data_IF_931603788999
#
_entry.id   IF_931603788999
#
_cell.length_a   1.000
_cell.length_b   1.000
_cell.length_c   1.000
_cell.angle_alpha   90.00
_cell.angle_beta   90.00
_cell.angle_gamma   90.00
#
_symmetry.space_group_name_H-M   'P 1'
#
loop_
_entity.id
_entity.type
_entity.pdbx_description
1 polymer ?
#
# COMPACT_ATOMS: atom_id res chain seq x y z
N UNK A 1 8.26 4.57 15.70
CA UNK A 1 8.70 2.99 15.58
C UNK A 1 8.96 2.14 16.65
N UNK A 2 9.95 3.15 17.73
CA UNK A 2 9.95 2.52 18.99
C UNK A 2 9.02 2.22 19.95
N UNK A 3 7.75 2.89 20.25
CA UNK A 3 7.04 2.65 20.91
C UNK A 3 6.40 1.75 20.27
N UNK A 4 6.15 1.41 19.07
CA UNK A 4 5.42 -0.08 18.34
C UNK A 4 6.47 -1.35 18.06
N UNK A 5 7.52 -0.97 18.44
CA UNK A 5 8.50 -1.81 18.53
C UNK A 5 8.37 -2.70 19.74
N UNK A 6 8.36 -1.71 21.28
CA UNK A 6 8.55 -2.21 22.65
C UNK A 6 7.39 -2.72 23.32
N UNK A 7 5.79 -1.97 22.55
CA UNK A 7 4.76 -2.63 23.01
C UNK A 7 4.78 -3.74 23.52
N UNK A 8 4.38 -4.47 24.63
CA UNK A 8 4.17 -5.81 24.86
C UNK A 8 2.92 -6.31 24.11
N UNK A 9 1.60 -5.33 24.32
CA UNK A 9 0.69 -5.71 23.28
C UNK A 9 0.99 -6.58 21.68
N UNK A 10 1.47 -5.47 21.13
CA UNK A 10 1.86 -5.82 19.43
C UNK A 10 2.58 -7.34 19.50
N UNK A 11 3.92 -6.74 20.67
CA UNK A 11 5.00 -8.46 20.97
C UNK A 11 3.84 -9.36 21.33
N UNK A 12 2.91 -9.80 22.05
CA UNK A 12 2.57 -10.97 22.29
C UNK A 12 1.91 -11.18 21.27
N UNK A 13 0.89 -10.12 20.42
CA UNK A 13 0.39 -10.67 19.50
C UNK A 13 1.02 -11.65 18.51
N UNK A 14 2.42 -10.65 18.24
CA UNK A 14 3.07 -11.21 16.85
C UNK A 14 4.32 -12.80 17.78
N UNK A 15 3.81 -12.76 18.53
CA UNK A 15 4.59 -14.76 19.36
C UNK A 15 3.86 -15.41 19.21
N UNK A 16 2.02 -14.94 19.72
CA UNK A 16 1.37 -15.86 20.28
C UNK A 16 0.52 -15.92 19.22
N UNK A 17 0.12 -15.19 18.57
CA UNK A 17 -1.29 -14.82 17.65
C UNK A 17 -1.00 -14.92 16.13
N UNK A 18 -0.23 -14.77 15.28
CA UNK A 18 0.32 -14.92 14.37
C UNK A 18 -0.01 -13.23 13.24
N UNK A 19 0.51 -12.58 14.07
CA UNK A 19 -0.07 -11.18 13.54
C UNK A 19 1.83 -10.69 13.00
N UNK A 20 1.60 -10.05 12.80
CA UNK A 20 2.85 -9.12 12.23
C UNK A 20 3.29 -8.34 13.10
N UNK A 21 4.73 -8.09 13.26
CA UNK A 21 5.39 -7.14 14.15
C UNK A 21 4.87 -6.00 14.50
N UNK A 22 4.84 -5.52 15.51
CA UNK A 22 4.36 -3.84 15.54
C UNK A 22 5.04 -2.65 14.32
N UNK A 23 5.96 -3.12 13.98
CA UNK A 23 6.79 -2.08 13.40
C UNK A 23 6.52 -2.21 11.56
N UNK A 24 6.33 -3.93 11.38
CA UNK A 24 5.52 -4.17 10.19
C UNK A 24 5.02 -2.88 9.29
N UNK A 25 3.91 -2.33 9.23
CA UNK A 25 3.69 -1.26 8.63
C UNK A 25 4.66 0.07 8.30
N UNK A 26 5.01 0.22 9.03
CA UNK A 26 6.29 1.05 8.83
C UNK A 26 7.70 0.21 7.79
N UNK A 27 7.82 -0.37 7.62
CA UNK A 27 8.80 -1.33 6.70
C UNK A 27 7.96 -1.19 5.21
N UNK A 28 7.15 -1.78 5.24
CA UNK A 28 6.14 -2.13 4.20
C UNK A 28 6.27 -0.48 3.25
N UNK A 29 5.99 0.14 4.38
CA UNK A 29 5.70 1.86 3.82
C UNK A 29 7.21 2.32 3.35
N UNK A 30 8.21 2.02 3.93
CA UNK A 30 9.42 2.37 3.53
C UNK A 30 10.84 1.32 2.33
N UNK A 31 9.63 0.16 1.85
CA UNK A 31 10.03 -0.48 1.02
C UNK A 31 8.95 0.24 -0.43
N UNK A 32 7.61 0.32 0.24
CA UNK A 32 7.23 1.28 -1.12
C UNK A 32 7.99 2.64 -1.38
N UNK A 33 8.06 3.51 -0.53
CA UNK A 33 8.53 4.92 -0.64
C UNK A 33 9.57 4.76 -1.66
N UNK A 34 10.43 4.08 -2.25
CA UNK A 34 11.64 4.21 -3.19
C UNK A 34 10.40 4.01 -4.31
N UNK A 35 9.58 3.34 -4.72
CA UNK A 35 8.52 3.25 -5.68
C UNK A 35 8.03 4.46 -6.35
N UNK A 36 7.79 5.26 -5.06
CA UNK A 36 6.94 6.66 -5.14
C UNK A 36 7.70 7.69 -6.03
N UNK A 37 9.15 7.71 -6.27
CA UNK A 37 9.58 8.24 -6.70
C UNK A 37 10.05 7.93 -8.41
N UNK A 38 9.50 7.35 -8.64
CA UNK A 38 8.81 6.78 -10.35
C UNK A 38 7.74 6.64 -10.48
N UNK A 39 6.99 6.52 -9.64
CA UNK A 39 5.43 6.50 -10.41
C UNK A 39 4.87 8.25 -9.80
N UNK A 40 3.26 8.34 -10.81
CA UNK A 40 3.22 9.52 -10.89
C UNK A 40 2.47 9.71 -10.21
N UNK A 41 1.24 8.32 -10.03
CA UNK A 41 -0.01 8.83 -8.62
C UNK A 41 0.45 7.59 -8.65
N UNK A 42 -0.07 7.37 -6.77
CA UNK A 42 -0.48 6.04 -6.45
C UNK A 42 -2.39 6.09 -5.30
N UNK A 43 -3.21 5.49 -6.16
CA UNK A 43 -4.56 5.34 -5.67
C UNK A 43 -4.86 4.46 -5.01
N UNK A 44 -5.32 4.16 -4.07
CA UNK A 44 -5.71 3.11 -3.34
C UNK A 44 -7.58 3.08 -2.75
N UNK A 45 -8.11 2.26 -3.33
CA UNK A 45 -9.52 1.88 -3.87
C UNK A 45 -10.03 1.25 -2.22
N UNK A 46 -10.97 1.87 -2.30
CA UNK A 46 -11.75 1.12 -0.57
C UNK A 46 -10.73 1.34 0.99
N UNK A 47 -9.90 2.20 0.50
CA UNK A 47 -8.70 2.28 2.01
C UNK A 47 -9.33 3.19 2.80
N UNK A 48 -8.88 3.23 4.27
CA UNK A 48 -9.15 4.42 5.18
C UNK A 48 -8.16 5.18 4.62
N UNK A 49 -9.60 6.70 4.70
CA UNK A 49 -9.17 7.73 3.75
C UNK A 49 -8.34 8.54 4.64
N UNK A 50 -8.27 8.43 6.00
CA UNK A 50 -7.03 9.34 6.62
C UNK A 50 -5.89 8.28 6.46
N UNK A 51 -6.19 7.36 6.69
CA UNK A 51 -4.09 6.71 6.25
C UNK A 51 -3.66 6.84 5.51
N UNK A 52 -4.43 6.60 3.98
CA UNK A 52 -4.56 6.72 2.58
C UNK A 52 -3.60 7.94 2.52
N UNK A 53 -4.47 9.00 3.08
CA UNK A 53 -3.99 10.54 2.85
C UNK A 53 -2.88 10.51 3.38
N UNK A 54 -2.23 9.92 4.89
CA UNK A 54 -1.32 10.34 5.47
C UNK A 54 -0.10 9.52 5.00
N UNK A 55 0.28 8.40 4.14
CA UNK A 55 0.88 7.72 3.59
C UNK A 55 1.48 8.33 2.36
N UNK A 56 0.43 9.55 1.92
CA UNK A 56 1.11 10.22 0.30
C UNK A 56 0.14 9.81 -0.43
N UNK A 57 -0.89 8.94 -0.65
CA UNK A 57 -1.37 8.41 -1.86
C UNK A 57 -3.32 9.00 -1.79
N UNK A 58 -3.40 8.96 -3.11
CA UNK A 58 -4.84 9.23 -2.98
C UNK A 58 -6.16 8.15 -2.80
N UNK A 59 -7.05 8.67 -2.39
CA UNK A 59 -8.01 7.15 -1.86
C UNK A 59 -9.37 7.36 -2.89
N UNK A 60 -10.11 6.36 -3.66
CA UNK A 60 -11.70 6.60 -3.94
C UNK A 60 -11.95 5.24 -3.41
N UNK A 61 -13.20 5.71 -4.04
CA UNK A 61 -14.78 4.82 -3.03
C UNK A 61 -14.43 3.55 -3.98
N UNK A 62 -14.34 4.09 -5.77
CA UNK A 62 -14.27 2.45 -6.75
C UNK A 62 -13.66 2.56 -7.62
N UNK A 63 -13.66 1.56 -8.43
CA UNK A 63 -11.99 1.48 -9.37
C UNK A 63 -12.94 2.62 -10.36
N UNK A 64 -13.68 2.83 -10.89
CA UNK A 64 -13.84 3.98 -11.87
C UNK A 64 -13.53 5.64 -11.25
N UNK A 65 -13.52 6.01 -10.15
CA UNK A 65 -13.00 7.30 -9.79
C UNK A 65 -11.73 6.71 -9.73
N UNK A 66 -11.16 6.52 -9.44
CA UNK A 66 -9.75 6.04 -9.67
C UNK A 66 -8.92 5.75 -11.12
N UNK A 67 -10.10 5.97 -12.32
CA UNK A 67 -9.25 5.89 -13.17
C UNK A 67 -9.65 7.13 -13.68
N UNK A 68 -10.73 7.68 -13.24
CA UNK A 68 -10.92 9.42 -13.48
C UNK A 68 -9.88 10.24 -12.62
N UNK A 69 -9.70 10.01 -11.52
CA UNK A 69 -8.70 11.00 -10.73
C UNK A 69 -7.30 10.36 -11.60
N UNK A 70 -6.88 8.84 -12.33
CA UNK A 70 -5.64 9.12 -12.86
C UNK A 70 -5.62 9.73 -14.13
N UNK A 71 -6.53 10.22 -14.97
CA UNK A 71 -6.68 10.69 -16.52
C UNK A 71 -5.47 12.25 -16.21
N UNK A 72 -5.79 13.23 -14.76
CA UNK A 72 -5.06 13.98 -14.67
C UNK A 72 -3.57 13.60 -14.91
N UNK A 73 -3.44 12.55 -14.74
CA UNK A 73 -1.68 12.18 -15.09
C UNK A 73 -1.00 11.32 -16.28
N UNK A 74 -1.88 10.05 -17.08
CA UNK A 74 -1.75 10.07 -17.84
C UNK A 74 -2.46 9.93 -18.91
N UNK A 75 -3.57 11.27 -18.63
CA UNK A 75 -4.12 11.21 -19.66
C UNK A 75 -5.38 10.69 -20.14
N UNK A 76 -6.37 11.22 -20.98
CA UNK A 76 -8.24 10.42 -21.09
C UNK A 76 -8.11 9.12 -21.89
N UNK A 77 -6.71 8.40 -22.73
CA UNK A 77 -6.67 7.26 -22.96
C UNK A 77 -5.76 6.35 -23.22
N UNK A 78 -5.04 5.67 -21.73
CA UNK A 78 -3.97 5.30 -21.49
C UNK A 78 -4.36 3.76 -21.40
N UNK A 79 -3.14 3.28 -21.74
CA UNK A 79 -3.26 1.78 -21.98
C UNK A 79 -3.35 1.50 -20.16
N UNK A 80 -4.02 0.53 -20.35
CA UNK A 80 -3.97 -0.46 -19.04
C UNK A 80 -3.30 -1.64 -18.71
N UNK A 81 -2.54 -2.02 -17.72
CA UNK A 81 -1.86 -3.01 -17.15
C UNK A 81 -1.99 -3.69 -16.48
N UNK A 82 -3.40 -4.86 -16.45
CA UNK A 82 -3.86 -5.46 -14.89
C UNK A 82 -3.38 -6.56 -14.56
N UNK A 83 -2.04 -6.73 -13.18
CA UNK A 83 -1.65 -7.62 -12.19
C UNK A 83 -3.19 -8.41 -11.63
N UNK A 84 -3.11 -9.60 -11.72
CA UNK A 84 -4.44 -10.44 -11.00
C UNK A 84 -3.08 -11.17 -10.13
N UNK A 85 -2.80 -11.56 -9.05
CA UNK A 85 -2.36 -12.49 -8.61
C UNK A 85 -2.44 -13.11 -7.49
N UNK A 86 -1.90 -14.14 -6.30
CA UNK A 86 -2.86 -14.16 -5.10
C UNK A 86 -1.59 -12.91 -4.11
N UNK A 87 -2.34 -13.18 -2.83
CA UNK A 87 -2.07 -12.15 -2.11
C UNK A 87 -0.56 -12.39 -1.60
N UNK A 88 0.70 -13.19 -1.52
CA UNK A 88 2.00 -12.99 -1.86
C UNK A 88 2.16 -13.47 -3.28
N UNK A 89 3.02 -12.70 -4.37
CA UNK A 89 3.62 -13.09 -5.82
C UNK A 89 4.60 -14.24 -4.64
N UNK A 90 4.90 -15.58 -5.29
CA UNK A 90 6.16 -15.96 -5.30
C UNK A 90 6.50 -16.01 -7.11
N UNK A 91 7.54 -15.36 -7.51
CA UNK A 91 8.27 -15.95 -8.85
C UNK A 91 9.47 -16.49 -8.86
N UNK A 92 9.69 -17.29 -9.68
CA UNK A 92 10.53 -18.48 -9.79
C UNK A 92 10.75 -17.72 -11.09
N UNK A 93 12.92 -17.28 -10.02
CA UNK A 93 13.71 -16.35 -11.09
C UNK A 93 14.55 -17.08 -11.52
N UNK A 94 15.07 -17.75 -12.96
CA UNK A 94 16.51 -18.62 -13.46
C UNK A 94 17.20 -17.27 -13.53
#
# INVERSE_FOLDING_TARGET
EKQYAEDEWYRHLYRTSYAYHGVHPFYMWYWGSHALHHLGRVIIVGGDTRAVKRLGFKSASTLQDAFEMAEDVVGPRPTITHLKNPPIVMADVK
#
